data_IF_751288780841
#
_entry.id   IF_751288780841
#
_cell.length_a   1.000
_cell.length_b   1.000
_cell.length_c   1.000
_cell.angle_alpha   90.00
_cell.angle_beta   90.00
_cell.angle_gamma   90.00
#
_symmetry.space_group_name_H-M   'P 1'
#
loop_
_entity.id
_entity.type
_entity.pdbx_description
1 polymer ?
#
# COMPACT_ATOMS: atom_id res chain seq x y z
N UNK A 1 -4.51 15.37 3.98
CA UNK A 1 -5.65 14.76 2.90
C UNK A 1 -5.71 13.20 3.51
N UNK A 2 -6.56 12.55 3.39
CA UNK A 2 -7.40 11.18 3.11
C UNK A 2 -8.35 11.08 2.11
N UNK A 3 -7.45 10.16 1.27
CA UNK A 3 -8.59 9.15 0.30
C UNK A 3 -9.18 8.18 0.30
N UNK A 4 -10.07 7.86 0.73
CA UNK A 4 -11.01 6.76 0.79
C UNK A 4 -11.22 6.39 -0.19
N UNK A 5 -11.30 4.75 -0.15
CA UNK A 5 -11.78 3.89 -1.48
C UNK A 5 -11.23 4.60 -2.75
N UNK A 6 -9.78 5.14 -2.33
CA UNK A 6 -9.01 5.25 -3.60
C UNK A 6 -9.16 4.80 -4.95
N UNK A 7 -9.23 3.38 -4.85
CA UNK A 7 -9.91 2.23 -6.32
C UNK A 7 -10.63 3.30 -6.60
N UNK A 8 -11.53 3.78 -6.58
CA UNK A 8 -12.69 4.43 -7.29
C UNK A 8 -11.93 5.45 -8.63
N UNK A 9 -11.02 6.11 -7.88
CA UNK A 9 -10.31 7.34 -8.41
C UNK A 9 -9.38 6.70 -9.36
N UNK A 10 -9.08 5.73 -9.76
CA UNK A 10 -7.94 4.97 -10.34
C UNK A 10 -8.40 4.32 -11.67
N UNK A 11 -10.03 3.94 -11.81
CA UNK A 11 -10.55 3.43 -12.53
C UNK A 11 -10.87 4.25 -13.93
N UNK A 12 -10.78 5.79 -14.06
CA UNK A 12 -11.00 6.50 -15.16
C UNK A 12 -9.20 7.60 -15.18
N UNK A 13 -9.37 7.75 -16.80
CA UNK A 13 -8.04 8.50 -16.99
C UNK A 13 -7.89 10.05 -16.27
N UNK A 14 -9.18 10.00 -16.68
CA UNK A 14 -9.32 11.83 -16.11
C UNK A 14 -9.20 11.84 -14.26
N UNK A 15 -9.65 11.02 -13.71
CA UNK A 15 -9.72 10.94 -12.38
C UNK A 15 -8.29 10.59 -11.59
N UNK A 16 -7.90 9.78 -12.74
CA UNK A 16 -6.33 9.72 -12.60
C UNK A 16 -4.83 10.78 -12.87
N UNK A 17 -5.08 11.60 -13.58
CA UNK A 17 -4.39 12.91 -14.08
C UNK A 17 -4.41 13.76 -12.98
N UNK A 18 -5.99 13.65 -12.46
CA UNK A 18 -6.26 15.34 -11.17
C UNK A 18 -5.41 14.29 -9.90
N UNK A 19 -5.52 13.10 -9.87
CA UNK A 19 -4.92 12.52 -9.10
C UNK A 19 -3.31 12.55 -9.10
N UNK A 20 -2.82 12.32 -9.91
CA UNK A 20 -1.47 12.43 -10.51
C UNK A 20 -1.04 13.94 -9.89
N UNK A 21 -2.13 15.00 -10.31
CA UNK A 21 -1.82 16.62 -10.15
C UNK A 21 -2.00 16.74 -8.22
N UNK A 22 -2.66 16.17 -7.79
CA UNK A 22 -3.17 16.04 -6.46
C UNK A 22 -1.89 15.75 -5.60
N UNK A 23 -1.08 14.58 -5.64
CA UNK A 23 -0.08 14.23 -5.65
C UNK A 23 1.34 14.63 -5.39
N UNK A 24 1.32 15.64 -7.05
CA UNK A 24 2.68 15.85 -7.32
C UNK A 24 2.56 17.59 -6.21
N UNK A 25 1.37 18.08 -6.32
CA UNK A 25 1.17 19.94 -5.94
C UNK A 25 1.31 19.69 -4.42
N UNK A 26 0.21 19.23 -4.15
CA UNK A 26 -0.43 19.22 -2.88
C UNK A 26 0.64 18.52 -2.00
N UNK A 27 1.86 17.46 -1.76
CA UNK A 27 2.64 16.88 -1.29
C UNK A 27 3.91 17.97 -1.49
N UNK A 28 4.03 18.94 -2.51
CA UNK A 28 5.28 19.66 -2.16
C UNK A 28 4.76 21.50 -1.43
N UNK A 29 3.55 21.48 -1.22
CA UNK A 29 3.24 22.09 0.10
C UNK A 29 3.48 21.36 1.44
N UNK A 30 4.18 20.06 1.88
CA UNK A 30 4.09 19.68 2.82
C UNK A 30 2.95 18.85 3.12
N UNK A 31 1.63 19.00 2.65
CA UNK A 31 0.82 18.40 3.06
C UNK A 31 0.73 16.48 3.12
N UNK A 32 0.57 16.01 4.21
CA UNK A 32 0.43 14.24 4.16
C UNK A 32 -0.70 13.96 3.04
N UNK A 33 -0.24 12.97 2.33
CA UNK A 33 -1.60 12.24 1.95
C UNK A 33 -1.87 10.68 2.35
N UNK A 34 -2.82 10.18 2.52
CA UNK A 34 -3.10 8.99 2.41
C UNK A 34 -4.22 8.30 1.88
N UNK A 35 -3.40 7.37 1.03
CA UNK A 35 -4.45 6.46 0.17
C UNK A 35 -4.94 5.13 0.93
N UNK A 36 -6.49 5.07 0.77
CA UNK A 36 -6.72 3.66 1.04
C UNK A 36 -7.25 3.40 0.08
N UNK A 37 -7.09 1.81 -0.25
CA UNK A 37 -7.65 0.63 -1.39
C UNK A 37 -7.95 -0.14 -0.75
N UNK A 38 -8.55 -1.28 -1.43
CA UNK A 38 -9.06 -2.65 -1.13
C UNK A 38 -8.24 -3.49 -1.55
N UNK A 39 -7.27 -3.44 -2.60
CA UNK A 39 -6.39 -4.57 -3.16
C UNK A 39 -5.29 -3.65 -3.62
N UNK A 40 -3.88 -4.17 -4.32
CA UNK A 40 -2.53 -3.29 -4.81
C UNK A 40 -2.62 -3.09 -5.74
N UNK A 41 -3.34 -4.31 -7.14
CA UNK A 41 -3.40 -4.07 -8.51
C UNK A 41 -3.91 -2.82 -8.64
N UNK A 42 -4.55 -2.38 -7.54
CA UNK A 42 -5.57 -0.83 -7.87
C UNK A 42 -4.42 0.49 -8.30
N UNK A 43 -3.56 -0.20 -7.54
CA UNK A 43 -2.59 1.02 -7.38
C UNK A 43 -1.63 1.07 -8.71
N UNK A 44 -1.19 -0.17 -9.83
CA UNK A 44 -0.42 -0.84 -10.48
C UNK A 44 -1.55 -0.59 -11.86
N UNK A 45 -1.99 1.10 -12.26
CA UNK A 45 -2.70 0.96 -13.59
C UNK A 45 -1.66 0.89 -14.92
N UNK A 46 -2.29 0.65 -15.66
CA UNK A 46 -1.28 0.68 -17.28
C UNK A 46 -0.73 1.94 -17.87
N UNK A 47 -1.93 3.05 -17.50
CA UNK A 47 -1.28 4.03 -17.70
C UNK A 47 -0.32 5.25 -16.80
N UNK A 48 -0.74 5.00 -15.45
CA UNK A 48 0.36 5.05 -14.02
C UNK A 48 0.06 4.33 -13.03
N UNK A 49 1.52 4.18 -12.36
CA UNK A 49 1.97 3.38 -11.04
C UNK A 49 1.87 4.32 -9.72
N UNK A 50 1.19 4.41 -9.38
CA UNK A 50 0.62 5.41 -8.15
C UNK A 50 1.12 4.47 -7.32
N UNK A 51 2.02 3.12 -7.29
CA UNK A 51 2.30 2.58 -6.35
C UNK A 51 3.92 3.18 -5.54
N UNK A 52 4.57 3.66 -7.02
CA UNK A 52 5.94 4.62 -7.14
C UNK A 52 5.45 5.76 -6.56
N UNK A 53 4.54 6.45 -6.04
CA UNK A 53 4.58 7.75 -5.78
C UNK A 53 4.15 7.76 -4.27
N UNK A 54 3.81 6.18 -3.48
CA UNK A 54 3.63 6.46 -1.99
C UNK A 54 5.50 6.34 -1.34
N UNK A 55 6.06 7.39 -0.51
CA UNK A 55 6.49 7.07 0.11
C UNK A 55 6.63 6.00 1.37
N UNK A 56 5.55 5.84 1.55
CA UNK A 56 5.41 5.15 2.92
C UNK A 56 4.18 4.24 2.55
N UNK A 57 4.33 3.10 3.03
CA UNK A 57 3.23 1.94 1.90
C UNK A 57 2.92 0.59 3.47
N UNK A 58 1.50 0.68 3.28
CA UNK A 58 1.25 -0.37 4.67
C UNK A 58 0.57 -1.45 3.80
N UNK A 59 0.54 -2.19 3.95
CA UNK A 59 -0.17 -3.65 3.32
C UNK A 59 -0.55 -4.38 4.68
N UNK A 60 -1.91 -4.45 4.86
CA UNK A 60 -3.15 -5.24 5.05
C UNK A 60 -3.25 -6.54 4.65
N UNK A 61 -4.21 -7.28 5.38
CA UNK A 61 -4.35 -8.84 4.81
C UNK A 61 -4.90 -8.25 3.17
N UNK A 62 -4.49 -9.06 2.06
CA UNK A 62 -5.18 -8.80 0.93
C UNK A 62 -5.59 -10.24 0.95
N UNK A 63 -6.45 -10.42 -0.36
CA UNK A 63 -6.77 -11.85 -1.07
C UNK A 63 -5.67 -12.28 -2.04
N UNK A 64 -5.05 -11.74 -3.06
CA UNK A 64 -4.40 -11.98 -3.45
C UNK A 64 -2.87 -11.61 -3.35
N UNK A 65 -2.71 -12.75 -2.15
CA UNK A 65 -1.43 -13.26 -1.12
C UNK A 65 -0.51 -13.90 -2.06
N UNK A 66 -0.55 -14.32 -3.08
CA UNK A 66 0.16 -15.08 -4.09
C UNK A 66 0.75 -14.55 -5.08
N UNK A 67 0.41 -13.21 -5.25
CA UNK A 67 1.16 -12.86 -6.19
C UNK A 67 2.20 -11.32 -6.00
N UNK A 68 3.69 -12.37 -5.65
CA UNK A 68 4.66 -11.65 -4.90
C UNK A 68 5.37 -10.59 -5.81
N UNK A 69 5.19 -10.35 -7.20
CA UNK A 69 5.88 -10.09 -8.24
C UNK A 69 4.72 -8.30 -7.65
N UNK A 70 3.93 -8.07 -7.48
CA UNK A 70 2.83 -7.11 -7.32
C UNK A 70 3.30 -6.25 -5.73
N UNK A 71 3.48 -7.48 -4.84
CA UNK A 71 3.63 -7.37 -3.49
C UNK A 71 5.32 -6.74 -3.13
N UNK A 72 5.86 -7.39 -4.48
CA UNK A 72 7.32 -6.72 -3.99
C UNK A 72 7.55 -5.42 -5.26
N UNK A 73 6.43 -4.91 -5.60
CA UNK A 73 7.07 -3.75 -6.81
C UNK A 73 5.98 -2.89 -5.78
N UNK A 74 4.98 -3.24 -5.35
CA UNK A 74 4.29 -2.38 -3.79
C UNK A 74 5.56 -1.69 -3.28
N UNK A 75 5.60 -2.80 -2.15
CA UNK A 75 6.89 -2.74 -0.82
C UNK A 75 8.06 -2.11 -1.39
N UNK A 76 8.99 -2.58 -2.61
CA UNK A 76 10.16 -1.76 -3.19
C UNK A 76 10.84 -2.69 -2.30
N UNK A 77 10.19 -4.23 -2.42
CA UNK A 77 11.18 -5.41 -1.81
C UNK A 77 12.06 -6.33 -3.02
N UNK A 78 12.89 -6.79 -2.61
CA UNK A 78 13.76 -7.88 -3.63
C UNK A 78 13.13 -9.10 -3.23
N UNK A 79 13.26 -10.26 -4.61
CA UNK A 79 12.47 -11.75 -4.64
C UNK A 79 12.90 -12.57 -3.06
N UNK A 80 13.75 -12.30 -2.75
CA UNK A 80 13.67 -12.82 -1.24
C UNK A 80 12.95 -12.38 -0.28
N UNK A 81 12.84 -11.39 -0.23
CA UNK A 81 11.85 -10.10 0.92
C UNK A 81 10.33 -10.57 0.41
N UNK A 82 10.03 -10.63 -0.80
CA UNK A 82 8.98 -10.84 -1.17
C UNK A 82 8.43 -12.12 -0.63
N UNK A 83 9.29 -13.54 -0.15
CA UNK A 83 8.99 -14.91 -0.23
C UNK A 83 8.51 -14.46 1.43
N UNK A 84 9.65 -13.74 2.34
CA UNK A 84 8.95 -13.67 3.60
C UNK A 84 7.75 -12.70 4.17
N UNK A 85 7.60 -11.54 3.15
CA UNK A 85 6.48 -10.77 2.94
C UNK A 85 5.51 -11.38 2.40
N UNK A 86 5.05 -12.40 1.85
CA UNK A 86 4.03 -13.83 1.41
C UNK A 86 3.92 -14.76 2.88
N UNK A 87 4.76 -14.87 3.55
CA UNK A 87 4.79 -15.68 4.68
C UNK A 87 4.70 -14.86 5.90
N UNK A 88 4.62 -13.68 6.21
CA UNK A 88 3.85 -13.07 7.60
C UNK A 88 2.67 -12.41 6.74
N UNK A 89 1.84 -12.18 5.37
CA UNK A 89 0.77 -11.81 5.33
C UNK A 89 -0.14 -13.19 5.57
N UNK A 90 0.42 -14.30 5.47
CA UNK A 90 -0.45 -15.52 5.53
C UNK A 90 -0.85 -16.18 6.97
N UNK A 91 0.52 -14.92 8.10
CA UNK A 91 0.00 -15.13 9.18
C UNK A 91 -1.21 -14.22 9.81
N UNK A 92 -1.32 -13.23 8.99
CA UNK A 92 -2.34 -12.05 9.57
C UNK A 92 -4.19 -12.65 9.51
N UNK A 93 -4.11 -13.04 11.06
CA UNK A 93 -5.38 -13.19 11.12
C UNK A 93 -6.58 -12.34 11.40
N UNK A 94 -7.57 -12.16 10.57
CA UNK A 94 -8.92 -11.72 10.59
C UNK A 94 -9.19 -10.84 11.64
N UNK A 95 -8.57 -10.69 13.02
CA UNK A 95 -9.34 -10.25 14.10
C UNK A 95 -7.61 -9.25 14.72
N UNK A 96 -6.89 -9.76 14.07
CA UNK A 96 -5.39 -8.83 14.51
C UNK A 96 -5.01 -7.96 13.10
N UNK A 97 -5.01 -6.66 13.74
CA UNK A 97 -4.65 -5.84 12.53
C UNK A 97 -3.04 -5.57 12.51
N UNK A 98 -2.73 -7.22 11.62
CA UNK A 98 -1.43 -7.24 11.25
C UNK A 98 -0.89 -6.39 9.98
N UNK A 99 -0.03 -5.82 10.19
CA UNK A 99 0.86 -5.25 9.17
C UNK A 99 1.74 -5.66 8.41
N UNK A 100 2.24 -5.28 7.18
CA UNK A 100 3.86 -5.31 6.58
C UNK A 100 4.02 -3.49 5.65
N UNK A 101 5.25 -3.60 6.15
CA UNK A 101 5.28 -1.98 5.76
C UNK A 101 6.81 -1.89 5.41
N UNK A 102 7.18 -1.29 4.84
CA UNK A 102 8.21 -0.21 3.96
C UNK A 102 9.12 0.87 4.93
N UNK A 103 8.52 1.23 5.91
CA UNK A 103 9.11 2.08 6.95
C UNK A 103 10.40 1.55 7.20
N UNK A 104 11.58 2.59 7.76
CA UNK A 104 12.97 2.06 7.91
C UNK A 104 13.35 1.55 9.07
N UNK A 105 12.17 2.24 10.51
CA UNK A 105 12.37 1.48 11.40
C UNK A 105 11.69 0.21 11.63
N UNK A 106 11.07 -0.63 11.06
CA UNK A 106 10.43 -2.01 10.91
C UNK A 106 11.72 -2.85 10.24
N UNK A 107 11.77 -3.88 10.49
CA UNK A 107 12.70 -5.10 9.53
C UNK A 107 11.65 -5.04 8.17
N UNK A 108 12.04 -4.87 7.20
CA UNK A 108 11.74 -5.53 6.00
C UNK A 108 10.93 -6.68 6.08
N UNK A 109 9.76 -7.07 5.23
CA UNK A 109 9.09 -8.30 5.46
C UNK A 109 8.51 -8.66 6.74
N UNK A 110 8.58 -8.22 8.06
CA UNK A 110 8.31 -7.94 9.01
C UNK A 110 6.90 -8.25 9.35
N UNK A 111 6.02 -8.68 10.22
CA UNK A 111 4.94 -8.48 10.11
C UNK A 111 4.58 -7.97 11.87
N UNK A 112 4.24 -6.58 11.90
CA UNK A 112 3.78 -5.89 13.36
C UNK A 112 2.24 -5.89 13.40
N UNK A 113 2.32 -5.67 14.33
CA UNK A 113 0.54 -6.15 15.03
C UNK A 113 -0.41 -4.77 15.60
N UNK A 114 -1.10 -3.81 14.82
CA UNK A 114 -1.33 -2.32 15.19
C UNK A 114 -2.39 -2.99 16.53
N UNK A 115 -2.11 -2.69 17.43
CA UNK A 115 -2.77 -2.87 19.04
C UNK A 115 -4.13 -2.11 18.71
N UNK A 116 -4.94 -1.87 18.89
CA UNK A 116 -5.97 -0.96 18.97
C UNK A 116 -6.43 -0.41 20.90
N UNK A 117 -6.54 0.47 21.03
CA UNK A 117 -6.97 0.58 22.56
C UNK A 117 -8.39 -0.06 22.57
N UNK A 118 -8.70 -0.98 23.73
CA UNK A 118 -9.96 -1.14 23.93
C UNK A 118 -10.84 -0.22 24.12
N UNK A 119 -12.07 -0.14 23.27
CA UNK A 119 -12.86 0.37 23.45
C UNK A 119 -13.64 0.50 24.60
#
# INVERSE_FOLDING_TARGET
>A
MLIDEAHIIFKDKKSQEILEKILREIRSQGVSIILLSQGIEEFNQPSFDFSTMCNTSFLLKIKDINNIKVINKFLGYSEKEGRKAKQSLEKIETITAGVISNIKEFEKAQLFELAQFSQ
#
